data_IF_215984674720
#
_entry.id   IF_215984674720
#
_cell.length_a   1.000
_cell.length_b   1.000
_cell.length_c   1.000
_cell.angle_alpha   90.00
_cell.angle_beta   90.00
_cell.angle_gamma   90.00
#
_symmetry.space_group_name_H-M   'P 1'
#
loop_
_entity.id
_entity.type
_entity.pdbx_description
1 polymer ?
#
# COMPACT_ATOMS: atom_id res chain seq x y z
N UNK A 1 -36.55 -29.07 -56.16
CA UNK A 1 -35.44 -28.65 -55.11
C UNK A 1 -35.37 -27.87 -53.98
N UNK A 2 -36.43 -28.77 -52.37
CA UNK A 2 -36.81 -28.25 -51.78
C UNK A 2 -35.43 -28.74 -50.87
N UNK A 3 -34.98 -29.69 -50.64
CA UNK A 3 -33.94 -29.92 -49.93
C UNK A 3 -32.55 -29.15 -49.64
N UNK A 4 -32.12 -28.58 -51.11
CA UNK A 4 -31.13 -27.80 -51.15
C UNK A 4 -30.98 -26.41 -50.44
N UNK A 5 -32.48 -25.99 -50.52
CA UNK A 5 -33.22 -24.95 -49.88
C UNK A 5 -32.83 -24.94 -48.61
N UNK A 6 -33.34 -25.67 -47.86
CA UNK A 6 -33.47 -26.03 -46.43
C UNK A 6 -31.59 -26.58 -46.27
N UNK A 7 -31.05 -27.01 -46.78
CA UNK A 7 -29.24 -26.74 -46.33
C UNK A 7 -28.77 -25.79 -46.52
N UNK A 8 -29.18 -25.08 -47.60
CA UNK A 8 -28.22 -24.08 -47.54
C UNK A 8 -28.92 -22.79 -46.54
N UNK A 9 -30.07 -22.42 -45.74
CA UNK A 9 -30.87 -21.90 -44.69
C UNK A 9 -29.75 -22.52 -43.75
N UNK A 10 -29.53 -23.62 -43.64
CA UNK A 10 -28.99 -24.34 -42.00
C UNK A 10 -27.36 -24.08 -42.29
N UNK A 11 -26.88 -23.45 -42.98
CA UNK A 11 -25.39 -23.34 -43.52
C UNK A 11 -25.34 -21.81 -43.44
N UNK A 12 -25.90 -21.09 -43.70
CA UNK A 12 -26.42 -19.32 -43.27
C UNK A 12 -26.37 -19.42 -41.80
N UNK A 13 -27.51 -19.77 -41.58
CA UNK A 13 -27.56 -20.06 -39.78
C UNK A 13 -26.50 -19.88 -38.92
N UNK A 14 -25.52 -21.31 -38.98
CA UNK A 14 -24.14 -22.07 -38.78
C UNK A 14 -23.38 -20.74 -38.84
N UNK A 15 -23.20 -20.19 -40.16
CA UNK A 15 -22.45 -19.50 -40.42
C UNK A 15 -22.64 -18.12 -39.45
N UNK A 16 -23.72 -17.99 -39.34
CA UNK A 16 -23.81 -16.31 -38.33
C UNK A 16 -23.54 -16.55 -37.20
N UNK A 17 -23.80 -18.04 -36.24
CA UNK A 17 -23.59 -17.99 -35.25
C UNK A 17 -22.18 -17.94 -35.01
N UNK A 18 -21.84 -18.68 -36.00
CA UNK A 18 -19.98 -18.68 -35.59
C UNK A 18 -19.52 -17.70 -35.49
N UNK A 19 -20.05 -16.82 -36.42
CA UNK A 19 -19.68 -15.26 -36.21
C UNK A 19 -19.56 -13.88 -35.73
N UNK A 20 -20.96 -14.37 -35.03
CA UNK A 20 -21.14 -13.87 -33.66
C UNK A 20 -20.24 -13.78 -32.65
N UNK A 21 -20.14 -15.27 -32.62
CA UNK A 21 -19.93 -15.89 -30.96
C UNK A 21 -18.04 -15.69 -31.24
N UNK A 22 -17.51 -15.79 -32.34
CA UNK A 22 -15.99 -15.14 -32.24
C UNK A 22 -15.99 -13.76 -32.60
N UNK A 23 -16.75 -12.62 -32.29
CA UNK A 23 -16.63 -11.55 -31.69
C UNK A 23 -17.30 -11.32 -30.49
N UNK A 24 -17.87 -12.28 -30.13
CA UNK A 24 -17.61 -12.45 -27.90
C UNK A 24 -16.51 -12.73 -27.68
N UNK A 25 -15.81 -13.95 -28.19
CA UNK A 25 -15.03 -14.59 -27.91
C UNK A 25 -13.71 -13.28 -28.06
N UNK A 26 -13.60 -12.52 -28.64
CA UNK A 26 -12.12 -11.72 -29.24
C UNK A 26 -12.47 -10.72 -28.00
N UNK A 27 -13.82 -10.67 -27.53
CA UNK A 27 -13.28 -8.95 -26.61
C UNK A 27 -13.51 -9.99 -25.16
N UNK A 28 -14.06 -11.24 -24.21
CA UNK A 28 -13.75 -12.60 -23.52
C UNK A 28 -11.91 -12.26 -23.68
N UNK A 29 -11.75 -12.39 -24.99
CA UNK A 29 -9.90 -12.62 -24.36
C UNK A 29 -9.12 -11.35 -24.30
N UNK A 30 -9.45 -10.33 -24.97
CA UNK A 30 -9.46 -8.83 -24.81
C UNK A 30 -9.45 -8.83 -23.44
N UNK A 31 -10.86 -8.62 -22.69
CA UNK A 31 -10.85 -8.08 -21.23
C UNK A 31 -9.80 -9.07 -20.35
N UNK A 32 -10.03 -10.61 -20.78
CA UNK A 32 -9.17 -11.43 -20.26
C UNK A 32 -7.74 -10.62 -20.23
N UNK A 33 -6.95 -10.59 -21.24
CA UNK A 33 -5.64 -10.08 -21.15
C UNK A 33 -5.49 -8.87 -20.55
N UNK A 34 -6.20 -7.49 -20.74
CA UNK A 34 -6.45 -6.45 -19.98
C UNK A 34 -6.77 -6.46 -18.56
N UNK A 35 -7.42 -7.67 -17.86
CA UNK A 35 -7.39 -7.75 -16.65
C UNK A 35 -5.84 -8.63 -16.27
N UNK A 36 -5.29 -9.73 -16.75
CA UNK A 36 -4.27 -10.17 -16.67
C UNK A 36 -2.95 -9.08 -16.48
N UNK A 37 -2.81 -8.01 -17.19
CA UNK A 37 -2.08 -7.02 -17.57
C UNK A 37 -2.10 -6.19 -15.89
N UNK A 38 -3.06 -5.76 -15.93
CA UNK A 38 -3.69 -4.87 -14.58
C UNK A 38 -3.44 -5.64 -13.34
N UNK A 39 -3.45 -6.87 -13.73
CA UNK A 39 -2.95 -7.89 -12.34
C UNK A 39 -1.74 -7.75 -12.04
N UNK A 40 -0.69 -7.92 -12.61
CA UNK A 40 0.71 -7.93 -13.00
C UNK A 40 1.04 -6.27 -12.58
N UNK A 41 0.57 -5.52 -13.10
CA UNK A 41 0.76 -3.61 -12.86
C UNK A 41 0.37 -3.36 -11.72
N UNK A 42 -0.67 -4.21 -11.13
CA UNK A 42 -0.89 -4.24 -9.38
C UNK A 42 -0.07 -4.89 -8.43
N UNK A 43 0.58 -5.98 -8.62
CA UNK A 43 1.41 -6.98 -8.72
C UNK A 43 2.63 -6.29 -8.11
N UNK A 44 3.34 -5.36 -9.25
CA UNK A 44 4.59 -4.76 -9.60
C UNK A 44 4.38 -3.05 -8.48
N UNK A 45 3.20 -2.54 -8.74
CA UNK A 45 2.82 -1.54 -7.47
C UNK A 45 3.27 -2.22 -6.07
N UNK A 46 2.10 -3.01 -5.60
CA UNK A 46 2.31 -3.25 -4.34
C UNK A 46 4.23 -4.04 -4.17
N UNK A 47 4.14 -4.88 -5.04
CA UNK A 47 5.55 -5.14 -4.47
C UNK A 47 6.55 -4.19 -4.17
N UNK A 48 7.08 -3.01 -4.92
CA UNK A 48 7.40 -1.82 -4.93
C UNK A 48 7.23 -1.26 -3.71
N UNK A 49 6.03 -0.83 -3.28
CA UNK A 49 5.20 -0.48 -2.27
C UNK A 49 5.64 -1.22 -0.78
N UNK A 50 5.78 -2.37 -0.78
CA UNK A 50 6.33 -3.40 0.30
C UNK A 50 7.51 -3.46 0.29
N UNK A 51 8.36 -3.46 -0.86
CA UNK A 51 9.98 -3.50 -0.47
C UNK A 51 10.46 -2.30 -0.29
N UNK A 52 10.19 -1.25 -0.33
CA UNK A 52 9.87 -0.02 -0.36
C UNK A 52 9.70 0.35 1.39
N UNK A 53 9.01 0.10 1.98
CA UNK A 53 8.40 -0.31 3.13
C UNK A 53 9.14 -0.91 4.33
N UNK A 54 9.54 -2.47 3.73
CA UNK A 54 10.65 -3.42 4.28
C UNK A 54 12.47 -2.94 4.22
N UNK A 55 12.58 -2.00 3.31
CA UNK A 55 13.67 -1.62 3.60
C UNK A 55 14.07 -0.16 4.15
N UNK A 56 13.09 0.26 4.16
CA UNK A 56 13.30 1.17 4.77
C UNK A 56 12.40 1.53 6.93
N UNK A 57 11.82 0.47 6.81
CA UNK A 57 11.57 -0.34 8.13
C UNK A 57 12.70 -0.71 9.05
N UNK A 58 13.12 0.00 10.00
CA UNK A 58 13.96 0.25 11.23
C UNK A 58 14.15 -1.46 11.90
N UNK A 59 13.56 -2.65 11.40
CA UNK A 59 12.70 -3.54 11.95
C UNK A 59 14.42 -4.95 12.12
N UNK A 60 15.15 -4.57 11.07
CA UNK A 60 16.00 -5.52 10.94
C UNK A 60 17.11 -5.73 11.62
N UNK A 61 17.61 -4.55 12.46
CA UNK A 61 18.80 -4.86 13.14
C UNK A 61 18.28 -4.10 14.59
N UNK A 62 18.95 -5.40 15.74
CA UNK A 62 18.10 -5.34 17.52
C UNK A 62 20.07 -4.91 17.76
N UNK A 63 19.61 -3.64 18.29
CA UNK A 63 20.96 -3.57 19.26
C UNK A 63 21.11 -3.03 20.84
N UNK A 64 21.65 -2.94 21.21
CA UNK A 64 21.94 -2.50 22.66
C UNK A 64 22.52 -0.82 22.70
N UNK A 65 21.25 -0.62 23.82
CA UNK A 65 21.33 1.00 24.00
C UNK A 65 21.64 0.73 25.19
N UNK A 66 22.61 2.03 25.81
CA UNK A 66 22.47 2.05 27.24
C UNK A 66 22.24 3.97 27.54
N UNK A 67 21.29 4.70 28.30
CA UNK A 67 21.12 5.92 28.56
C UNK A 67 22.12 6.80 28.82
N UNK A 68 22.22 7.89 28.01
CA UNK A 68 23.13 8.76 28.20
C UNK A 68 22.35 9.79 29.53
N UNK A 69 21.01 10.70 28.68
CA UNK A 69 20.67 11.45 29.01
C UNK A 69 19.03 11.75 28.91
N UNK A 70 18.48 11.84 30.13
CA UNK A 70 16.53 12.68 29.39
C UNK A 70 16.67 14.00 29.95
N UNK A 71 15.92 14.76 29.44
CA UNK A 71 15.77 16.18 29.63
C UNK A 71 13.88 15.94 29.35
N UNK A 72 13.44 16.82 29.78
CA UNK A 72 12.31 17.59 29.60
C UNK A 72 12.47 18.92 29.13
N UNK A 73 11.87 19.19 27.89
CA UNK A 73 11.92 20.43 26.66
C UNK A 73 10.89 21.20 26.68
N UNK A 74 10.63 21.56 25.32
CA UNK A 74 9.37 22.31 25.07
C UNK A 74 8.13 21.86 24.98
N UNK A 75 6.94 22.81 25.17
CA UNK A 75 5.47 22.03 25.18
C UNK A 75 4.74 22.18 24.05
N UNK A 76 4.62 21.00 23.19
CA UNK A 76 3.78 20.81 22.29
C UNK A 76 2.18 20.79 22.47
N UNK A 77 1.57 21.09 21.82
CA UNK A 77 -0.08 21.09 21.70
C UNK A 77 -0.35 19.63 21.14
N UNK A 78 -1.04 18.79 21.64
CA UNK A 78 -2.07 17.72 21.27
C UNK A 78 -3.20 18.18 21.24
N UNK A 79 -3.81 17.47 19.78
CA UNK A 79 -5.13 17.41 19.36
C UNK A 79 -5.84 16.28 19.47
N UNK A 80 -7.08 16.21 20.46
CA UNK A 80 -7.53 15.36 20.56
C UNK A 80 -9.53 14.99 20.33
N UNK A 81 -9.39 14.25 19.54
CA UNK A 81 -10.95 14.22 19.82
C UNK A 81 -11.86 13.68 21.04
N UNK A 82 -12.91 14.50 21.38
CA UNK A 82 -13.87 14.24 22.40
C UNK A 82 -15.55 13.59 21.70
N UNK A 83 -15.80 13.50 20.78
CA UNK A 83 -16.70 13.58 20.24
C UNK A 83 -16.94 13.79 18.54
N UNK A 84 -18.11 13.34 17.86
CA UNK A 84 -18.19 14.07 16.64
C UNK A 84 -17.79 15.44 16.07
N UNK A 85 -18.34 16.66 16.91
CA UNK A 85 -17.92 17.66 16.53
C UNK A 85 -17.09 18.39 17.84
N UNK A 86 -16.58 17.79 18.03
CA UNK A 86 -15.29 18.42 19.50
C UNK A 86 -13.87 17.85 19.66
N UNK A 87 -12.89 19.00 18.63
CA UNK A 87 -11.63 18.88 19.56
C UNK A 87 -10.94 19.77 20.50
N UNK A 88 -10.26 19.38 20.93
CA UNK A 88 -9.63 19.78 22.27
C UNK A 88 -8.17 19.71 21.72
N UNK A 89 -7.45 21.01 22.27
CA UNK A 89 -6.19 20.98 22.37
C UNK A 89 -5.74 21.13 23.96
N UNK A 90 -4.51 20.30 24.16
CA UNK A 90 -3.63 19.98 25.24
C UNK A 90 -2.43 20.24 25.19
N UNK A 91 -1.72 20.72 26.23
CA UNK A 91 -0.03 20.62 26.09
C UNK A 91 0.46 19.76 26.47
N UNK A 92 1.56 18.96 26.02
CA UNK A 92 2.66 17.89 26.61
C UNK A 92 3.96 18.49 26.39
N UNK A 93 4.19 18.50 27.74
CA UNK A 93 5.51 18.33 27.57
C UNK A 93 6.99 17.60 26.48
N UNK A 94 7.86 17.81 25.38
CA UNK A 94 8.20 17.04 25.00
C UNK A 94 9.66 16.69 26.20
N UNK A 95 9.78 14.63 26.17
CA UNK A 95 11.08 14.00 26.76
C UNK A 95 11.71 13.89 25.43
N UNK A 96 12.83 14.69 25.42
CA UNK A 96 14.13 13.98 24.50
C UNK A 96 15.44 13.02 25.42
N UNK A 97 14.87 11.71 25.15
CA UNK A 97 16.08 10.66 25.65
C UNK A 97 16.98 10.65 24.94
N UNK A 98 18.50 10.92 25.19
CA UNK A 98 20.01 10.53 24.18
C UNK A 98 19.77 9.20 25.07
N UNK A 99 20.37 8.44 24.14
CA UNK A 99 21.38 6.95 24.31
C UNK A 99 22.29 6.97 23.47
N UNK A 100 23.18 5.95 24.08
CA UNK A 100 24.30 5.77 23.25
C UNK A 100 24.12 4.01 22.59
N UNK A 101 24.38 4.01 21.26
CA UNK A 101 24.32 2.25 20.78
C UNK A 101 25.92 2.19 20.69
N UNK A 102 25.56 0.82 21.31
CA UNK A 102 26.71 -0.33 21.91
C UNK A 102 27.48 -0.78 20.48
N UNK A 103 26.73 -0.80 19.50
CA UNK A 103 27.64 -1.53 18.18
C UNK A 103 28.78 -0.27 17.42
N UNK A 104 28.18 1.33 17.60
CA UNK A 104 28.65 2.30 17.29
C UNK A 104 29.70 2.94 18.10
N UNK A 105 28.81 3.45 18.88
CA UNK A 105 29.45 4.57 19.94
C UNK A 105 28.80 5.50 20.01
N UNK A 106 27.91 5.67 19.05
CA UNK A 106 26.95 6.74 18.75
C UNK A 106 25.98 7.55 19.82
N UNK A 107 26.04 8.78 20.00
CA UNK A 107 24.88 9.59 20.53
C UNK A 107 23.98 9.40 19.79
N UNK A 108 22.41 8.88 19.91
CA UNK A 108 21.19 8.83 19.52
C UNK A 108 20.08 9.66 20.08
N UNK A 109 19.18 10.41 19.57
CA UNK A 109 17.94 10.61 19.72
C UNK A 109 17.16 9.40 20.05
N UNK A 110 16.31 8.94 21.25
CA UNK A 110 15.57 7.72 20.99
C UNK A 110 14.04 8.23 20.55
N UNK A 111 13.09 7.37 19.95
CA UNK A 111 11.65 7.77 19.66
C UNK A 111 11.07 6.52 20.03
N UNK A 112 10.13 6.32 20.78
CA UNK A 112 9.32 5.19 20.88
C UNK A 112 8.75 4.51 19.37
N UNK A 113 8.37 5.72 18.34
CA UNK A 113 8.08 4.69 17.02
C UNK A 113 8.46 5.64 15.40
N UNK A 114 8.23 5.19 14.64
CA UNK A 114 8.97 6.04 12.96
C UNK A 114 7.87 6.92 13.08
N UNK A 115 6.87 6.90 13.57
CA UNK A 115 5.51 7.90 13.32
C UNK A 115 5.65 9.03 14.83
N UNK A 116 6.04 8.97 15.88
CA UNK A 116 6.42 9.55 16.64
C UNK A 116 7.12 10.58 16.34
N UNK A 117 8.28 10.05 15.46
CA UNK A 117 9.64 11.09 15.04
C UNK A 117 9.26 12.06 14.02
N UNK A 118 7.82 11.45 13.09
CA UNK A 118 7.63 12.34 12.31
C UNK A 118 7.08 13.68 12.59
N UNK A 119 6.06 13.56 14.03
CA UNK A 119 5.51 14.58 14.37
C UNK A 119 6.21 15.87 15.61
N UNK A 120 7.32 14.73 16.02
CA UNK A 120 7.72 15.68 17.30
C UNK A 120 9.58 15.32 16.84
N UNK A 121 9.79 16.08 15.24
CA UNK A 121 11.14 16.07 14.89
C UNK A 121 12.36 16.67 15.89
N UNK A 122 11.42 17.32 16.61
CA UNK A 122 13.11 18.69 17.79
C UNK A 122 12.64 18.37 19.23
#
# INVERSE_FOLDING_TARGET
NFYQKIKDHDLLDKRKTVTALKAGEDRAILLGLTMMVCSIMMYFLLGITLLRSYIQSVWTEETQCTLMNASITETFNCSFSCGPDCCKISQYPCLQVYVNLNSSGQKVLLYHTEETMKVNSE
#
